data_IF_025474113809
#
_entry.id   IF_025474113809
#
_cell.length_a   1.000
_cell.length_b   1.000
_cell.length_c   1.000
_cell.angle_alpha   90.00
_cell.angle_beta   90.00
_cell.angle_gamma   90.00
#
_symmetry.space_group_name_H-M   'P 1'
#
loop_
_entity.id
_entity.type
_entity.pdbx_description
1 polymer ?
#
# COMPACT_ATOMS: atom_id res chain seq x y z
N UNK A 1 -2.15 29.47 -22.34
CA UNK A 1 -3.26 29.40 -22.60
C UNK A 1 -3.70 27.97 -21.23
N UNK A 2 -3.82 28.17 -20.25
CA UNK A 2 -4.02 27.45 -19.09
C UNK A 2 -5.04 26.64 -19.17
N UNK A 3 -4.43 25.15 -19.29
CA UNK A 3 -5.27 24.01 -20.20
C UNK A 3 -6.08 23.25 -18.44
N UNK A 4 -5.37 23.50 -17.21
CA UNK A 4 -6.14 23.07 -15.67
C UNK A 4 -5.57 23.41 -15.11
N UNK A 5 -5.63 23.59 -13.87
CA UNK A 5 -7.29 22.77 -13.22
C UNK A 5 -8.48 23.43 -12.95
N UNK A 6 -9.33 23.37 -14.25
CA UNK A 6 -10.42 24.25 -13.96
C UNK A 6 -11.43 23.29 -14.67
N UNK A 7 -12.75 23.07 -13.05
CA UNK A 7 -13.85 22.38 -13.62
C UNK A 7 -14.54 23.18 -14.37
N UNK A 8 -14.73 22.79 -15.22
CA UNK A 8 -15.59 23.38 -16.51
C UNK A 8 -16.78 22.49 -16.18
N UNK A 9 -18.34 22.72 -15.50
CA UNK A 9 -19.33 22.07 -14.85
C UNK A 9 -19.96 22.59 -16.80
N UNK A 10 -20.38 20.98 -17.05
CA UNK A 10 -21.33 21.35 -18.13
C UNK A 10 -20.49 21.24 -19.64
N UNK A 11 -19.26 20.98 -19.73
CA UNK A 11 -19.15 19.87 -21.08
C UNK A 11 -20.02 19.37 -21.84
N UNK A 12 -20.67 19.60 -22.95
CA UNK A 12 -21.72 18.59 -23.79
C UNK A 12 -23.11 18.92 -23.49
N UNK A 13 -23.14 19.74 -22.56
CA UNK A 13 -25.06 20.47 -22.98
C UNK A 13 -25.04 21.97 -23.87
N UNK A 14 -24.77 22.38 -24.70
CA UNK A 14 -24.96 23.29 -25.33
C UNK A 14 -25.17 24.76 -24.51
N UNK A 15 -24.49 24.62 -23.91
CA UNK A 15 -24.09 26.16 -23.06
C UNK A 15 -23.09 27.24 -23.84
N UNK A 16 -22.96 26.97 -25.23
CA UNK A 16 -22.73 28.02 -25.93
C UNK A 16 -23.31 29.14 -26.78
N UNK A 17 -23.81 30.57 -26.20
CA UNK A 17 -24.16 31.13 -26.66
C UNK A 17 -23.73 32.11 -26.34
N UNK A 18 -23.11 32.84 -25.17
CA UNK A 18 -23.07 34.09 -25.01
C UNK A 18 -21.42 33.73 -24.10
N UNK A 19 -20.78 34.76 -24.68
CA UNK A 19 -19.69 35.13 -24.11
C UNK A 19 -19.81 35.71 -22.06
N UNK A 20 -20.54 34.76 -21.58
CA UNK A 20 -21.47 35.80 -20.20
C UNK A 20 -19.98 34.52 -19.46
N UNK A 21 -19.18 35.55 -18.80
CA UNK A 21 -18.19 35.13 -17.90
C UNK A 21 -18.24 34.16 -16.75
N UNK A 22 -17.98 32.93 -17.33
CA UNK A 22 -17.82 32.11 -16.26
C UNK A 22 -17.26 31.69 -15.26
N UNK A 23 -17.65 31.78 -14.38
CA UNK A 23 -16.93 32.07 -12.69
C UNK A 23 -15.94 30.33 -12.61
N UNK A 24 -14.71 30.68 -12.72
CA UNK A 24 -13.83 29.10 -12.74
C UNK A 24 -13.43 29.45 -11.06
N UNK A 25 -14.19 29.01 -10.34
CA UNK A 25 -14.17 28.41 -8.55
C UNK A 25 -13.00 27.30 -9.08
N UNK A 26 -12.11 27.25 -8.62
CA UNK A 26 -10.74 26.14 -8.55
C UNK A 26 -11.41 25.33 -7.27
N UNK A 27 -11.14 24.27 -7.15
CA UNK A 27 -11.42 23.94 -6.05
C UNK A 27 -9.66 23.40 -5.39
N UNK A 28 -9.29 24.12 -4.50
CA UNK A 28 -8.15 23.52 -4.28
C UNK A 28 -7.60 22.23 -4.15
N UNK A 29 -8.09 21.81 -3.38
CA UNK A 29 -7.93 20.23 -3.23
C UNK A 29 -8.10 19.15 -4.31
N UNK A 30 -8.12 19.80 -5.89
CA UNK A 30 -8.21 18.71 -6.91
C UNK A 30 -6.92 19.41 -7.35
N UNK A 31 -6.73 20.80 -7.38
CA UNK A 31 -4.94 21.30 -8.36
C UNK A 31 -4.06 20.96 -6.90
N UNK A 32 -4.36 20.84 -5.54
CA UNK A 32 -3.09 19.86 -4.91
C UNK A 32 -3.37 18.21 -4.90
N UNK A 33 -4.34 17.76 -5.40
CA UNK A 33 -4.07 16.57 -5.85
C UNK A 33 -3.80 16.31 -7.01
N UNK A 34 -4.01 17.01 -8.16
CA UNK A 34 -3.56 16.69 -9.59
C UNK A 34 -2.08 17.07 -9.73
N UNK A 35 -1.08 17.61 -8.56
CA UNK A 35 0.44 18.08 -8.72
C UNK A 35 1.09 17.33 -7.75
N UNK A 36 0.31 16.25 -6.45
CA UNK A 36 0.59 15.40 -5.81
C UNK A 36 0.34 14.16 -6.45
N UNK A 37 -0.77 12.98 -6.02
CA UNK A 37 -0.94 11.93 -6.41
C UNK A 37 -1.29 12.23 -8.25
N UNK A 38 -1.81 13.08 -8.60
CA UNK A 38 -1.84 13.46 -9.96
C UNK A 38 -1.19 12.95 -11.22
N UNK A 39 0.08 13.14 -10.53
CA UNK A 39 1.39 13.42 -11.56
C UNK A 39 1.48 11.71 -11.81
N UNK A 40 1.24 11.22 -10.48
CA UNK A 40 1.09 9.53 -11.26
C UNK A 40 0.40 8.98 -11.77
N UNK A 41 -0.70 9.82 -11.68
CA UNK A 41 -1.50 9.15 -13.26
C UNK A 41 -1.55 9.95 -14.45
N UNK A 42 -0.84 11.37 -14.32
CA UNK A 42 -0.09 12.05 -15.89
C UNK A 42 1.14 10.86 -16.19
N UNK A 43 1.92 10.42 -15.64
CA UNK A 43 3.16 9.71 -16.02
C UNK A 43 2.44 8.12 -16.64
N UNK A 44 1.45 7.54 -15.82
CA UNK A 44 0.91 6.23 -15.89
C UNK A 44 -0.04 6.27 -17.46
N UNK A 45 -0.41 7.44 -17.79
CA UNK A 45 -1.24 7.59 -18.86
C UNK A 45 -0.82 7.94 -19.84
N UNK A 46 0.71 8.38 -19.82
CA UNK A 46 1.71 9.04 -20.72
C UNK A 46 2.28 8.07 -21.23
N UNK A 47 2.68 7.02 -20.20
CA UNK A 47 4.43 5.90 -20.47
C UNK A 47 3.38 3.97 -20.17
N UNK A 48 2.40 4.13 -19.31
CA UNK A 48 1.60 3.38 -19.62
C UNK A 48 2.65 2.30 -18.62
N UNK A 49 2.73 0.63 -18.97
CA UNK A 49 3.41 -0.34 -18.90
C UNK A 49 5.05 0.06 -17.79
N UNK A 50 5.02 1.13 -19.39
CA UNK A 50 7.03 0.65 -18.61
C UNK A 50 7.63 2.16 -17.38
N UNK A 51 6.17 3.25 -16.87
CA UNK A 51 6.40 3.98 -15.99
C UNK A 51 5.71 2.73 -14.42
N UNK A 52 4.71 2.25 -15.11
CA UNK A 52 4.10 1.42 -13.43
C UNK A 52 5.30 0.22 -13.65
N UNK A 53 6.44 -0.85 -14.20
CA UNK A 53 6.99 -1.89 -13.99
C UNK A 53 8.43 -0.63 -12.92
N UNK A 54 9.04 -0.12 -13.24
CA UNK A 54 9.80 1.05 -12.88
C UNK A 54 9.52 1.56 -11.55
N UNK A 55 8.18 2.13 -11.71
CA UNK A 55 7.53 2.51 -10.36
C UNK A 55 7.08 1.76 -9.27
N UNK A 56 6.79 0.35 -9.27
CA UNK A 56 6.96 -0.93 -9.08
C UNK A 56 8.13 -1.01 -8.17
N UNK A 57 9.68 -0.57 -8.56
CA UNK A 57 10.15 -0.96 -8.26
C UNK A 57 10.94 0.33 -7.36
N UNK A 58 10.93 0.99 -7.72
CA UNK A 58 10.57 2.50 -6.67
C UNK A 58 10.08 2.36 -5.65
N UNK A 59 8.11 1.99 -5.83
CA UNK A 59 7.51 1.52 -4.47
C UNK A 59 7.95 0.48 -3.21
N UNK A 60 8.21 -0.23 -4.09
CA UNK A 60 8.93 -1.89 -3.01
C UNK A 60 9.92 -1.03 -2.45
N UNK A 61 11.13 -0.31 -3.08
CA UNK A 61 12.74 0.74 -2.18
C UNK A 61 12.17 1.68 -1.26
N UNK A 62 10.87 2.57 -1.52
CA UNK A 62 10.13 3.03 -0.67
C UNK A 62 9.70 2.21 0.10
N UNK A 63 8.86 1.40 0.09
CA UNK A 63 8.27 0.40 1.32
C UNK A 63 9.28 -0.09 2.29
N UNK A 64 10.62 -0.42 1.76
CA UNK A 64 11.45 -1.03 2.43
C UNK A 64 11.95 -0.06 3.18
N UNK A 65 12.82 1.30 2.50
CA UNK A 65 13.25 2.37 3.40
C UNK A 65 11.99 2.79 5.17
N UNK A 66 10.93 2.69 4.75
CA UNK A 66 10.00 2.51 5.82
C UNK A 66 9.93 1.46 6.74
N UNK A 67 10.23 0.27 6.24
CA UNK A 67 10.52 -0.60 7.21
C UNK A 67 11.72 -0.43 7.70
N UNK A 68 13.04 -0.45 7.32
CA UNK A 68 14.38 -0.77 8.00
C UNK A 68 13.72 0.58 8.63
N UNK A 69 13.09 1.95 8.92
CA UNK A 69 13.27 2.62 9.59
C UNK A 69 11.94 2.50 11.10
N UNK A 70 11.24 1.25 10.50
CA UNK A 70 10.16 1.03 11.73
C UNK A 70 10.72 0.06 12.72
N UNK A 71 11.39 -1.39 12.36
CA UNK A 71 11.58 -2.57 12.32
C UNK A 71 13.29 -2.53 12.61
N UNK A 72 13.29 -2.30 13.84
CA UNK A 72 14.63 -2.60 15.04
C UNK A 72 14.99 -3.80 15.78
N UNK A 73 13.70 -4.61 15.81
CA UNK A 73 13.60 -5.77 16.88
C UNK A 73 13.45 -7.17 16.12
N UNK A 74 14.36 -7.71 15.69
CA UNK A 74 14.39 -8.55 14.36
C UNK A 74 15.06 -8.42 13.33
N UNK A 75 14.74 -9.47 12.34
CA UNK A 75 15.65 -9.81 11.12
C UNK A 75 14.66 -8.89 9.86
N UNK A 76 15.18 -8.47 9.20
CA UNK A 76 14.27 -7.65 7.88
C UNK A 76 15.57 -8.36 6.46
N UNK A 77 14.74 -9.16 5.29
CA UNK A 77 15.54 -9.20 4.45
C UNK A 77 14.50 -9.00 3.44
N UNK A 78 15.20 -8.30 2.23
CA UNK A 78 14.62 -7.63 1.16
C UNK A 78 14.77 -9.38 -0.03
N UNK A 79 14.38 -8.80 -0.88
CA UNK A 79 13.88 -9.90 -1.84
C UNK A 79 15.09 -10.24 -2.57
N UNK A 80 16.05 -9.80 -3.06
CA UNK A 80 17.53 -9.67 -3.18
C UNK A 80 18.45 -10.56 -2.29
N UNK A 81 18.47 -10.03 -0.83
CA UNK A 81 18.65 -11.11 0.09
C UNK A 81 18.09 -12.84 0.14
N UNK A 82 16.89 -12.44 -0.45
CA UNK A 82 16.00 -14.14 -0.09
C UNK A 82 16.32 -14.58 -1.91
N UNK A 83 16.90 -13.87 -2.87
CA UNK A 83 17.46 -14.33 -3.65
C UNK A 83 18.55 -14.90 -4.63
N UNK A 84 19.34 -14.34 -3.42
CA UNK A 84 20.79 -14.90 -3.25
C UNK A 84 20.23 -16.60 -2.64
N UNK A 85 19.80 -17.16 -1.93
CA UNK A 85 19.65 -18.62 -1.48
C UNK A 85 18.22 -19.26 -2.03
N UNK A 86 17.37 -18.71 -2.35
CA UNK A 86 16.43 -19.01 -3.13
C UNK A 86 16.21 -18.48 -4.35
N UNK A 87 16.20 -18.80 -5.40
CA UNK A 87 16.33 -18.26 -6.66
C UNK A 87 15.15 -18.62 -7.22
N UNK A 88 14.96 -17.64 -8.93
CA UNK A 88 13.36 -17.82 -8.95
C UNK A 88 13.35 -18.74 -9.86
N UNK A 89 13.92 -19.69 -9.70
CA UNK A 89 14.03 -21.05 -10.24
C UNK A 89 12.90 -22.33 -9.49
N UNK A 90 13.53 -21.94 -7.82
CA UNK A 90 13.67 -22.37 -6.95
C UNK A 90 11.27 -22.34 -6.54
N UNK A 91 11.42 -20.92 -6.63
CA UNK A 91 10.03 -20.41 -6.92
C UNK A 91 9.75 -18.75 -6.71
N UNK A 92 8.66 -18.40 -5.55
CA UNK A 92 8.42 -17.26 -5.49
C UNK A 92 9.06 -17.11 -4.42
N UNK A 93 9.81 -15.65 -4.31
CA UNK A 93 9.81 -14.84 -2.88
C UNK A 93 8.98 -13.90 -3.00
N UNK A 94 8.67 -12.90 -1.17
CA UNK A 94 8.07 -11.85 -1.05
C UNK A 94 9.10 -10.84 -1.31
N UNK A 95 8.75 -9.48 -1.65
CA UNK A 95 9.44 -7.78 -1.74
C UNK A 95 10.39 -7.85 -0.45
N UNK A 96 10.14 -8.09 0.57
CA UNK A 96 10.32 -8.12 1.76
C UNK A 96 9.50 -9.30 3.22
N UNK A 97 10.86 -9.43 3.76
CA UNK A 97 9.91 -10.47 5.06
C UNK A 97 11.12 -10.07 6.29
N UNK A 98 10.16 -9.46 7.13
CA UNK A 98 10.40 -10.07 8.45
C UNK A 98 10.61 -11.28 9.40
N UNK A 99 11.78 -11.27 10.05
CA UNK A 99 11.26 -12.23 11.38
C UNK A 99 11.62 -11.89 12.64
N UNK A 100 10.66 -11.97 13.25
CA UNK A 100 10.60 -11.51 14.65
C UNK A 100 10.21 -12.99 15.55
N UNK A 101 11.60 -13.25 16.55
CA UNK A 101 10.98 -14.48 17.32
C UNK A 101 10.36 -15.74 16.30
N UNK A 102 9.46 -16.66 16.76
CA UNK A 102 8.70 -17.53 15.37
C UNK A 102 8.21 -16.98 14.55
N UNK A 103 8.01 -15.89 14.76
CA UNK A 103 7.11 -14.90 13.35
C UNK A 103 7.55 -14.25 12.11
N UNK A 104 7.34 -14.50 11.21
CA UNK A 104 7.16 -14.33 9.62
C UNK A 104 6.24 -13.21 9.49
N UNK A 105 6.67 -11.63 9.32
CA UNK A 105 6.03 -11.07 8.68
C UNK A 105 6.59 -10.85 6.90
N UNK A 106 5.23 -11.16 6.06
CA UNK A 106 5.97 -11.29 4.20
C UNK A 106 5.51 -9.60 4.06
N UNK A 107 5.76 -9.01 3.06
CA UNK A 107 5.11 -8.08 2.56
C UNK A 107 5.58 -8.37 1.12
N UNK A 108 4.25 -7.94 0.37
CA UNK A 108 4.37 -7.88 -1.16
C UNK A 108 3.78 -6.10 -1.22
N UNK A 109 4.38 -5.95 -2.06
CA UNK A 109 4.13 -4.13 -2.97
C UNK A 109 3.23 -4.45 -3.94
N UNK A 110 2.35 -3.56 -4.22
CA UNK A 110 1.53 -3.50 -5.25
C UNK A 110 1.14 -1.95 -5.96
N UNK A 111 1.61 -1.53 -7.08
CA UNK A 111 1.13 -0.38 -7.47
C UNK A 111 -1.07 -0.90 -7.57
N UNK A 112 -1.42 -1.49 -7.38
CA UNK A 112 -2.75 -1.63 -7.88
C UNK A 112 -3.60 -1.11 -7.22
N UNK A 113 -4.63 -0.58 -8.02
CA UNK A 113 -5.53 0.60 -7.70
C UNK A 113 -6.97 0.06 -8.14
N UNK A 114 -8.38 -0.26 -7.56
CA UNK A 114 -9.27 -0.20 -7.85
C UNK A 114 -9.58 0.91 -9.46
N UNK A 115 -10.23 0.08 -10.44
CA UNK A 115 -10.23 1.18 -11.92
C UNK A 115 -11.16 2.26 -11.10
N UNK A 116 -11.39 3.21 -12.05
CA UNK A 116 -12.55 4.20 -12.09
C UNK A 116 -13.69 3.57 -11.97
N UNK A 117 -13.93 2.93 -12.16
CA UNK A 117 -15.57 2.09 -12.42
C UNK A 117 -16.19 1.22 -11.75
N UNK A 118 -14.98 0.40 -10.95
CA UNK A 118 -15.14 -0.23 -9.93
C UNK A 118 -15.35 0.55 -8.58
N UNK A 119 -14.69 1.82 -8.71
CA UNK A 119 -14.67 2.94 -7.58
C UNK A 119 -16.26 3.55 -7.69
N UNK A 120 -16.89 3.68 -8.43
CA UNK A 120 -17.65 4.69 -9.34
C UNK A 120 -19.05 4.31 -9.18
N UNK A 121 -19.42 2.73 -10.13
CA UNK A 121 -20.51 2.04 -10.08
C UNK A 121 -20.29 0.92 -9.73
N UNK A 122 -19.31 0.20 -9.08
CA UNK A 122 -19.35 -0.95 -8.25
C UNK A 122 -19.46 -2.43 -9.27
N UNK A 123 -19.07 -1.88 -10.41
CA UNK A 123 -19.14 -3.30 -11.43
C UNK A 123 -18.37 -4.00 -11.10
N UNK A 124 -19.33 -5.28 -11.19
CA UNK A 124 -18.46 -6.72 -10.24
C UNK A 124 -17.67 -7.04 -11.53
N UNK A 125 -16.67 -6.75 -12.70
CA UNK A 125 -16.42 -7.27 -13.59
C UNK A 125 -15.10 -6.52 -13.42
N UNK A 126 -15.30 -4.97 -13.22
CA UNK A 126 -13.78 -4.35 -12.84
C UNK A 126 -13.41 -4.25 -11.73
N UNK A 127 -14.49 -4.72 -10.27
CA UNK A 127 -14.28 -5.35 -9.12
C UNK A 127 -12.99 -6.17 -9.37
N UNK A 128 -13.32 -7.38 -9.95
CA UNK A 128 -12.83 -8.65 -10.05
C UNK A 128 -11.53 -8.39 -10.82
N UNK A 129 -11.38 -7.81 -11.84
CA UNK A 129 -9.90 -7.45 -13.19
C UNK A 129 -9.43 -6.61 -11.81
N UNK A 130 -9.55 -5.78 -10.96
CA UNK A 130 -9.16 -5.26 -10.30
C UNK A 130 -8.24 -5.61 -9.09
N UNK A 131 -9.15 -6.75 -8.67
CA UNK A 131 -8.72 -7.78 -7.52
C UNK A 131 -7.56 -9.26 -8.31
N UNK A 132 -7.32 -8.68 -9.73
CA UNK A 132 -6.54 -9.83 -10.30
C UNK A 132 -5.01 -9.62 -9.43
N UNK A 133 -4.45 -8.53 -9.20
CA UNK A 133 -2.78 -8.12 -8.49
C UNK A 133 -2.63 -8.30 -7.14
N UNK A 134 -4.06 -8.01 -7.01
CA UNK A 134 -4.46 -8.77 -5.07
C UNK A 134 -4.15 -10.20 -5.20
N UNK A 135 -4.95 -11.33 -6.15
CA UNK A 135 -4.76 -12.86 -6.14
C UNK A 135 -3.35 -12.95 -6.43
N UNK A 136 -2.91 -12.17 -7.73
CA UNK A 136 -1.37 -12.42 -8.02
C UNK A 136 -0.29 -12.52 -6.42
N UNK A 137 -0.19 -11.30 -5.58
CA UNK A 137 0.58 -11.32 -4.95
C UNK A 137 0.19 -12.01 -3.96
N UNK A 138 -1.08 -12.16 -3.23
CA UNK A 138 -1.66 -13.44 -1.94
C UNK A 138 -1.00 -14.67 -2.45
N UNK A 139 -1.08 -15.49 -3.75
CA UNK A 139 -0.89 -16.26 -3.74
C UNK A 139 0.91 -16.29 -3.93
N UNK A 140 1.29 -15.16 -4.59
CA UNK A 140 3.50 -15.71 -4.55
C UNK A 140 3.70 -15.77 -3.09
N UNK A 141 2.95 -14.85 -2.23
CA UNK A 141 2.79 -15.20 -0.04
C UNK A 141 2.96 -16.61 0.05
N UNK A 142 2.07 -16.86 -0.33
CA UNK A 142 1.26 -18.27 -0.10
C UNK A 142 2.52 -19.04 -1.02
N UNK A 143 2.77 -19.03 -1.75
CA UNK A 143 3.74 -20.20 -2.34
C UNK A 143 5.14 -20.22 -1.31
N UNK A 144 5.48 -19.16 -1.30
CA UNK A 144 6.52 -18.81 -0.20
C UNK A 144 6.09 -18.86 1.25
N UNK A 145 4.78 -19.45 1.80
CA UNK A 145 4.88 -19.46 3.19
C UNK A 145 5.26 -21.33 3.23
N UNK A 146 4.43 -21.69 2.12
CA UNK A 146 4.39 -23.07 1.70
C UNK A 146 6.02 -23.58 1.41
N UNK A 147 6.49 -23.24 0.47
CA UNK A 147 7.86 -23.54 0.88
C UNK A 147 8.96 -23.16 2.04
N UNK A 148 8.69 -22.16 2.80
CA UNK A 148 9.41 -22.38 4.45
C UNK A 148 9.09 -23.45 5.03
N UNK A 149 7.68 -23.77 4.86
CA UNK A 149 6.84 -25.05 5.49
C UNK A 149 7.00 -26.30 5.20
N UNK A 150 7.81 -26.10 4.10
CA UNK A 150 8.45 -27.28 3.47
C UNK A 150 9.35 -27.77 3.88
N UNK A 151 10.72 -26.47 4.40
CA UNK A 151 11.76 -26.72 4.79
C UNK A 151 12.92 -26.46 3.60
N UNK A 152 12.58 -25.82 2.51
CA UNK A 152 13.12 -25.67 1.02
C UNK A 152 14.98 -25.35 1.61
N UNK A 153 15.96 -26.01 0.94
CA UNK A 153 16.77 -25.38 1.15
C UNK A 153 17.30 -23.85 0.59
N UNK A 154 17.99 -23.62 1.23
CA UNK A 154 17.88 -22.22 1.14
C UNK A 154 17.54 -21.14 1.76
N UNK A 155 15.96 -21.80 2.49
CA UNK A 155 15.60 -20.81 3.52
C UNK A 155 15.92 -20.73 4.76
N UNK A 156 16.77 -21.87 5.12
CA UNK A 156 16.90 -21.86 6.38
C UNK A 156 16.67 -20.93 7.62
N UNK A 157 16.86 -19.35 6.90
CA UNK A 157 16.35 -18.42 8.14
C UNK A 157 15.18 -18.25 8.48
N UNK A 158 14.35 -18.94 7.86
CA UNK A 158 12.68 -19.13 8.19
C UNK A 158 12.01 -20.12 8.66
N UNK A 159 12.98 -21.36 9.09
CA UNK A 159 12.80 -22.87 9.27
C UNK A 159 12.44 -23.19 10.92
N UNK A 160 12.88 -22.38 11.40
CA UNK A 160 11.80 -21.78 13.18
C UNK A 160 10.73 -21.35 13.09
N UNK A 161 10.08 -20.74 12.08
CA UNK A 161 8.84 -19.80 12.21
C UNK A 161 7.89 -20.67 12.48
N UNK A 162 6.82 -21.08 13.27
CA UNK A 162 5.61 -21.18 12.65
C UNK A 162 4.74 -20.27 12.82
N UNK A 163 4.54 -19.29 12.39
CA UNK A 163 3.41 -18.22 12.00
C UNK A 163 3.83 -17.54 10.91
N UNK A 164 3.30 -17.00 10.03
CA UNK A 164 3.11 -16.68 8.95
C UNK A 164 1.99 -15.21 9.04
N UNK A 165 2.47 -14.01 8.67
CA UNK A 165 1.65 -13.22 8.69
C UNK A 165 1.49 -12.50 7.16
N UNK A 166 0.91 -12.91 6.02
CA UNK A 166 0.81 -12.17 4.54
C UNK A 166 0.31 -10.73 4.49
N UNK A 167 1.24 -10.25 4.10
CA UNK A 167 0.73 -8.46 3.95
C UNK A 167 0.90 -7.96 2.59
N UNK A 168 -0.20 -7.36 2.15
CA UNK A 168 0.03 -6.69 0.86
C UNK A 168 -0.16 -5.27 0.99
N UNK A 169 0.87 -4.64 0.57
CA UNK A 169 1.11 -3.30 0.58
C UNK A 169 0.69 -2.25 -0.45
N UNK A 170 -0.78 -1.50 -0.53
CA UNK A 170 -0.91 -0.97 -2.07
C UNK A 170 -0.81 0.50 -2.08
N UNK A 171 0.04 0.96 -3.04
CA UNK A 171 -0.09 2.05 -3.51
C UNK A 171 -0.80 3.36 -2.79
N UNK A 172 -2.30 2.78 -3.12
CA UNK A 172 -3.88 3.57 -2.15
C UNK A 172 -4.33 2.70 -1.37
N UNK A 173 -5.34 3.65 -0.86
CA UNK A 173 -6.13 2.83 0.05
C UNK A 173 -7.43 2.19 -0.57
N UNK A 174 -6.89 0.94 -0.72
CA UNK A 174 -8.49 -0.19 -1.31
C UNK A 174 -9.33 -0.10 -0.18
N UNK A 175 -10.36 1.00 -0.23
CA UNK A 175 -11.28 0.84 0.72
C UNK A 175 -11.92 -0.36 1.04
N UNK A 176 -12.52 -0.83 2.20
CA UNK A 176 -13.44 -1.54 2.17
C UNK A 176 -12.74 -3.17 2.18
N UNK A 177 -11.25 -3.22 1.29
CA UNK A 177 -11.03 -4.89 1.11
C UNK A 177 -10.54 -5.75 2.29
N UNK A 178 -10.84 -5.12 3.78
CA UNK A 178 -10.34 -6.03 4.79
C UNK A 178 -12.09 -6.05 5.25
N UNK A 179 -12.78 -5.65 5.11
CA UNK A 179 -14.32 -5.80 5.77
C UNK A 179 -14.57 -7.49 5.01
N UNK A 180 -15.34 -8.32 6.14
CA UNK A 180 -16.12 -9.92 5.98
C UNK A 180 -15.99 -10.27 4.36
N UNK A 181 -17.01 -8.98 3.70
CA UNK A 181 -17.61 -9.11 2.31
C UNK A 181 -16.64 -9.80 1.33
N UNK A 182 -15.35 -8.18 0.94
CA UNK A 182 -13.86 -8.06 0.19
C UNK A 182 -13.31 -9.60 0.51
N UNK A 183 -13.11 -9.70 1.85
CA UNK A 183 -12.06 -11.04 2.67
C UNK A 183 -12.48 -12.14 1.87
N UNK A 184 -13.86 -12.43 1.96
CA UNK A 184 -14.85 -13.96 1.70
C UNK A 184 -14.50 -13.89 -0.02
N UNK A 185 -14.71 -13.02 -0.36
CA UNK A 185 -14.39 -12.45 -1.94
C UNK A 185 -13.15 -13.52 -2.55
N UNK A 186 -12.35 -12.82 -1.68
CA UNK A 186 -10.82 -12.49 -2.08
C UNK A 186 -10.57 -14.13 -1.74
N UNK A 187 -10.68 -14.87 -0.59
CA UNK A 187 -10.85 -16.16 -0.46
C UNK A 187 -11.22 -17.37 -0.92
N UNK A 188 -12.28 -17.02 -1.85
CA UNK A 188 -12.87 -17.89 -2.90
C UNK A 188 -12.60 -18.07 -4.18
N UNK A 189 -11.93 -16.66 -4.46
CA UNK A 189 -10.75 -16.42 -5.56
C UNK A 189 -9.88 -17.83 -5.10
N UNK A 190 -9.13 -17.21 -4.40
CA UNK A 190 -7.49 -17.62 -3.97
C UNK A 190 -7.90 -19.42 -3.75
N UNK A 191 -9.24 -19.74 -2.70
CA UNK A 191 -9.63 -20.87 -2.91
C UNK A 191 -9.46 -22.17 -4.30
N UNK A 192 -10.11 -21.15 -5.71
CA UNK A 192 -10.48 -21.65 -7.00
C UNK A 192 -9.28 -21.67 -7.53
N UNK A 193 -7.75 -21.31 -7.20
CA UNK A 193 -5.86 -21.31 -7.30
C UNK A 193 -5.42 -22.45 -6.34
N UNK A 194 -6.06 -23.31 -5.37
CA UNK A 194 -5.82 -23.53 -4.18
C UNK A 194 -5.23 -23.18 -2.93
N UNK A 195 -5.13 -22.20 -2.62
CA UNK A 195 -5.04 -21.41 -1.68
C UNK A 195 -5.75 -21.11 -0.61
N UNK A 196 -6.07 -22.07 0.47
CA UNK A 196 -7.34 -22.19 1.32
C UNK A 196 -6.50 -21.60 2.76
N UNK A 197 -6.94 -20.77 3.20
CA UNK A 197 -6.64 -20.13 5.13
C UNK A 197 -5.32 -19.57 5.08
N UNK A 198 -5.20 -18.62 3.99
CA UNK A 198 -4.20 -17.69 4.46
C UNK A 198 -4.99 -16.58 5.15
N UNK A 199 -4.47 -16.19 5.99
CA UNK A 199 -4.50 -15.59 7.22
C UNK A 199 -4.03 -13.94 6.73
N UNK A 200 -4.56 -13.34 5.24
CA UNK A 200 -3.73 -11.90 4.53
C UNK A 200 -4.42 -10.78 5.34
N UNK A 201 -3.58 -9.85 5.34
CA UNK A 201 -4.34 -8.23 5.60
C UNK A 201 -3.37 -7.33 4.45
N UNK A 202 -4.58 -6.17 3.95
CA UNK A 202 -3.69 -5.60 2.94
C UNK A 202 -3.77 -4.12 3.52
N UNK A 203 -2.89 -3.52 3.82
CA UNK A 203 -2.38 -2.43 3.97
C UNK A 203 -1.76 -0.95 2.67
N UNK A 204 -2.36 0.06 2.91
CA UNK A 204 -2.04 1.15 1.72
C UNK A 204 -0.67 1.81 2.86
N UNK A 205 0.07 2.01 1.87
CA UNK A 205 1.71 2.43 2.49
C UNK A 205 1.58 3.65 3.17
N UNK A 206 0.27 4.62 3.24
CA UNK A 206 -0.11 5.54 4.63
C UNK A 206 -0.07 4.91 5.84
N UNK A 207 -0.70 3.69 5.51
CA UNK A 207 -1.04 2.93 6.75
C UNK A 207 0.96 2.67 7.54
N UNK A 208 1.59 2.47 6.89
CA UNK A 208 3.12 2.31 7.29
C UNK A 208 3.74 3.61 7.52
N UNK A 209 3.39 4.25 6.76
CA UNK A 209 4.31 5.80 7.25
C UNK A 209 3.23 6.46 8.25
N UNK A 210 2.10 6.20 8.82
CA UNK A 210 1.37 6.43 9.96
C UNK A 210 1.56 5.48 11.38
N UNK A 211 2.52 4.76 10.71
CA UNK A 211 3.04 3.73 11.76
C UNK A 211 4.39 3.58 12.27
N UNK A 212 5.41 4.05 11.57
CA UNK A 212 6.32 3.78 11.53
C UNK A 212 6.87 4.51 12.81
N UNK A 213 6.43 5.71 13.22
CA UNK A 213 7.08 6.53 14.48
C UNK A 213 6.62 5.67 15.85
N UNK A 214 5.56 5.31 15.90
CA UNK A 214 4.79 3.99 16.95
C UNK A 214 5.95 2.83 17.00
N UNK A 215 6.81 1.82 15.72
CA UNK A 215 7.00 1.11 15.64
C UNK A 215 8.32 1.11 16.21
N UNK A 216 8.84 2.83 15.69
CA UNK A 216 10.31 2.87 15.90
C UNK A 216 10.66 3.09 17.51
N UNK A 217 9.42 3.66 18.11
CA UNK A 217 9.33 3.72 19.52
C UNK A 217 9.28 2.46 20.31
N UNK A 218 9.14 1.07 19.87
CA UNK A 218 9.32 0.20 20.00
C UNK A 218 7.93 -0.40 20.22
N UNK A 219 6.60 -0.57 19.42
CA UNK A 219 5.92 -0.98 19.68
C UNK A 219 5.55 -1.84 18.52
N UNK A 220 4.46 -3.31 18.58
CA UNK A 220 5.28 -4.37 18.18
C UNK A 220 4.31 -4.44 17.22
N UNK A 221 4.82 -4.54 15.70
CA UNK A 221 4.19 -5.29 14.19
C UNK A 221 3.18 -6.33 14.30
N UNK A 222 3.58 -7.19 15.25
CA UNK A 222 2.41 -8.19 15.32
C UNK A 222 2.11 -7.86 16.54
N UNK A 223 1.78 -7.37 17.32
CA UNK A 223 1.02 -6.86 18.67
C UNK A 223 -0.31 -5.88 17.23
N UNK A 224 0.30 -4.95 16.32
CA UNK A 224 -0.86 -4.14 15.86
C UNK A 224 -1.40 -5.06 14.99
N UNK A 225 -0.92 -5.73 14.06
CA UNK A 225 -1.88 -6.90 13.26
C UNK A 225 -2.36 -7.58 13.65
N UNK A 226 -2.43 -8.51 14.74
CA UNK A 226 -3.83 -9.21 15.56
C UNK A 226 -4.51 -8.11 15.99
N UNK A 227 -4.44 -7.07 16.66
CA UNK A 227 -5.51 -6.35 16.60
C UNK A 227 -6.28 -5.70 15.81
N UNK A 228 -5.80 -5.39 14.73
CA UNK A 228 -6.11 -4.99 13.27
C UNK A 228 -7.30 -5.63 13.05
N UNK A 229 -7.30 -7.31 12.96
CA UNK A 229 -8.52 -7.63 12.81
C UNK A 229 -9.71 -7.59 13.77
N UNK A 230 -9.62 -6.86 14.59
CA UNK A 230 -10.93 -6.59 15.83
C UNK A 230 -10.91 -5.42 15.61
N UNK A 231 -10.79 -4.20 15.28
CA UNK A 231 -10.45 -2.77 15.26
C UNK A 231 -10.09 -2.28 14.11
N UNK A 232 -10.71 -1.02 13.80
CA UNK A 232 -10.46 -0.16 13.00
C UNK A 232 -9.04 0.41 12.90
N UNK A 233 -8.01 0.76 11.28
CA UNK A 233 -7.12 0.91 11.44
C UNK A 233 -6.46 2.47 12.63
N UNK A 234 -7.63 3.50 12.41
CA UNK A 234 -7.44 4.55 12.82
C UNK A 234 -7.47 4.38 14.68
N UNK A 235 -9.09 3.61 15.03
CA UNK A 235 -9.10 3.67 16.27
C UNK A 235 -8.08 2.91 16.85
N UNK A 236 -7.58 1.74 16.58
CA UNK A 236 -6.17 1.28 17.07
C UNK A 236 -4.94 2.19 17.10
N UNK A 237 -4.70 2.89 16.01
CA UNK A 237 -3.50 4.05 15.65
C UNK A 237 -3.76 5.12 16.73
N UNK A 238 -5.07 5.44 16.90
CA UNK A 238 -5.13 6.44 17.98
C UNK A 238 -5.17 5.61 19.60
N UNK A 239 -5.22 4.64 19.44
CA UNK A 239 -4.65 4.02 21.31
C UNK A 239 -3.38 3.70 21.18
N UNK A 240 -2.89 3.24 20.08
CA UNK A 240 -0.90 3.24 19.57
C UNK A 240 -0.28 4.62 20.32
N UNK A 241 -1.27 5.50 19.53
CA UNK A 241 -0.36 7.59 19.58
C UNK A 241 -0.24 7.36 21.34
N UNK A 242 -1.45 7.34 21.99
CA UNK A 242 -1.68 7.29 23.07
C UNK A 242 -0.52 6.53 24.05
N UNK A 243 -0.32 5.08 23.59
CA UNK A 243 0.86 4.43 24.29
C UNK A 243 2.23 5.19 24.16
N UNK A 244 2.59 5.70 23.22
CA UNK A 244 3.67 5.71 22.59
C UNK A 244 4.21 6.80 22.98
N UNK A 245 2.87 7.98 22.92
CA UNK A 245 3.70 9.70 22.93
C UNK A 245 3.72 9.94 21.68
N UNK A 246 3.28 9.16 20.55
CA UNK A 246 4.01 9.66 19.26
C UNK A 246 3.03 9.94 18.45
N UNK A 247 3.15 10.84 17.21
CA UNK A 247 2.73 11.52 16.08
C UNK A 247 3.27 11.46 14.92
N UNK A 248 2.83 11.55 14.02
CA UNK A 248 3.32 11.46 12.38
C UNK A 248 4.40 12.43 12.37
N UNK A 249 4.29 13.87 13.10
CA UNK A 249 5.60 14.84 13.61
C UNK A 249 6.85 13.72 13.74
N UNK A 250 6.73 12.86 14.61
CA UNK A 250 8.37 12.38 14.69
C UNK A 250 8.33 11.40 13.77
N UNK A 251 7.88 11.18 12.83
CA UNK A 251 8.50 10.54 11.46
C UNK A 251 9.38 10.82 11.29
N UNK A 252 10.50 9.83 10.56
CA UNK A 252 11.68 10.69 9.41
C UNK A 252 10.79 11.16 8.13
N UNK A 253 9.79 10.93 7.97
CA UNK A 253 9.31 11.69 6.94
C UNK A 253 8.90 12.43 7.04
N UNK A 254 8.19 13.35 8.10
CA UNK A 254 7.53 14.54 8.70
C UNK A 254 8.57 16.13 7.75
N UNK A 255 9.76 15.80 8.02
CA UNK A 255 11.19 16.72 7.79
C UNK A 255 11.08 16.78 6.37
N UNK A 256 11.03 15.78 5.49
CA UNK A 256 11.01 15.91 4.43
C UNK A 256 9.56 16.48 3.49
N UNK A 257 7.99 15.99 4.61
CA UNK A 257 7.01 16.56 4.22
C UNK A 257 7.36 18.25 4.30
N UNK A 258 7.27 18.67 5.43
CA UNK A 258 7.50 19.89 5.60
C UNK A 258 8.52 20.79 4.68
N UNK A 259 9.61 19.92 4.04
CA UNK A 259 10.10 20.79 3.55
C UNK A 259 9.55 21.31 1.65
N UNK A 260 8.95 19.53 1.49
CA UNK A 260 8.10 20.39 0.19
C UNK A 260 7.09 20.99 0.55
N UNK A 261 6.06 21.52 1.32
CA UNK A 261 5.36 22.51 1.95
C UNK A 261 5.83 23.70 1.73
N UNK A 262 6.97 23.70 2.18
CA UNK A 262 7.84 25.11 2.20
C UNK A 262 8.13 25.49 0.73
N UNK A 263 8.76 24.73 -0.24
CA UNK A 263 9.15 25.01 -1.47
C UNK A 263 7.91 25.39 -2.70
N UNK A 264 6.48 24.43 -1.83
CA UNK A 264 5.15 24.90 -2.83
C UNK A 264 5.23 26.66 -1.76
N UNK A 265 5.14 26.92 -0.61
CA UNK A 265 4.47 28.00 0.00
C UNK A 265 3.52 27.71 0.66
N UNK A 266 3.42 26.83 1.58
CA UNK A 266 2.70 26.47 2.33
C UNK A 266 3.21 26.55 3.53
N UNK A 267 2.65 26.87 4.51
CA UNK A 267 2.49 27.22 6.42
C UNK A 267 2.06 25.80 6.91
N UNK A 268 2.67 25.88 8.23
CA UNK A 268 2.09 24.58 9.01
C UNK A 268 0.92 24.25 9.39
N UNK A 269 -0.25 25.74 9.42
CA UNK A 269 -0.87 26.51 9.67
C UNK A 269 -1.97 26.31 8.59
N UNK A 270 -1.76 26.10 7.16
CA UNK A 270 -2.11 25.41 5.94
C UNK A 270 -3.00 24.48 6.08
N UNK A 271 -2.28 23.49 6.70
CA UNK A 271 -2.17 21.83 6.78
C UNK A 271 -3.06 20.77 7.39
#
# INVERSE_FOLDING_TARGET
>A
MITYPVIKPCQGKNFLKDDQQFFYAPIPGLIASRITSGIFYQMFNEYKTNFSDYFGLVFEKYVGLILQRSLFQGTLFSESEIREVYSSKEGMAPDWAFVYEETVILFECKIARFSKEAQAIANVEAVNKSLLQIEKGLRQLASFISACRAKHPGLENFHHCNRFIPILISLEPLYLINTSLFRKHIDNILASKSVIGLDWQILAVEHLESLQPHLEAGYSLVQFLDNLKKVSFNNLLDSIANETGKTFADSFLYKKQKKIYQHIGLTETDV
#
